data_IF_004412228502
#
_entry.id   IF_004412228502
#
_cell.length_a   1.000
_cell.length_b   1.000
_cell.length_c   1.000
_cell.angle_alpha   90.00
_cell.angle_beta   90.00
_cell.angle_gamma   90.00
#
_symmetry.space_group_name_H-M   'P 1'
#
loop_
_entity.id
_entity.type
_entity.pdbx_description
1 polymer ?
#
# COMPACT_ATOMS: atom_id res chain seq x y z
N UNK A 1 2.84 17.49 -21.19
CA UNK A 1 4.08 17.01 -21.70
C UNK A 1 3.97 15.48 -21.30
N UNK A 2 4.36 14.68 -22.38
CA UNK A 2 4.88 13.39 -21.04
C UNK A 2 5.84 13.11 -21.15
N UNK A 3 6.23 12.61 -19.72
CA UNK A 3 7.54 12.87 -19.29
C UNK A 3 7.97 11.10 -19.25
N UNK A 4 8.82 10.98 -19.73
CA UNK A 4 9.82 9.22 -20.02
C UNK A 4 10.53 9.21 -18.34
N UNK A 5 10.78 8.37 -17.43
CA UNK A 5 10.89 7.92 -16.70
C UNK A 5 12.30 7.33 -16.82
N UNK A 6 13.55 7.17 -16.36
CA UNK A 6 14.55 6.30 -16.49
C UNK A 6 14.01 5.89 -15.54
N UNK A 7 14.43 4.04 -15.79
CA UNK A 7 14.13 3.38 -14.67
C UNK A 7 15.62 2.25 -14.59
N UNK A 8 16.61 2.91 -14.18
CA UNK A 8 18.31 2.31 -14.62
C UNK A 8 18.27 1.61 -12.99
N UNK A 9 17.56 1.74 -12.18
CA UNK A 9 17.97 1.25 -10.56
C UNK A 9 18.78 1.68 -9.98
N UNK A 10 19.80 2.37 -10.16
CA UNK A 10 20.88 3.03 -9.52
C UNK A 10 20.17 3.92 -8.31
N UNK A 11 21.25 3.74 -7.54
CA UNK A 11 20.52 4.71 -6.13
C UNK A 11 21.78 5.95 -6.32
N UNK A 12 21.25 6.92 -6.27
CA UNK A 12 22.04 8.22 -6.29
C UNK A 12 21.67 9.19 -5.15
N UNK A 13 22.70 9.91 -4.62
CA UNK A 13 22.20 11.42 -4.24
C UNK A 13 20.78 12.28 -4.99
N UNK A 14 19.86 12.36 -4.20
CA UNK A 14 19.07 13.43 -4.95
C UNK A 14 19.77 15.07 -5.55
N UNK A 15 19.83 14.77 -6.60
CA UNK A 15 19.98 16.77 -6.91
C UNK A 15 20.08 17.42 -6.76
N UNK A 16 19.16 17.81 -5.47
CA UNK A 16 18.17 18.78 -5.04
C UNK A 16 18.83 18.93 -3.39
N UNK A 17 19.03 17.85 -2.56
CA UNK A 17 19.18 17.28 -1.36
C UNK A 17 20.12 15.78 -1.69
N UNK A 18 21.48 16.28 -1.01
CA UNK A 18 22.34 15.15 -0.95
C UNK A 18 21.85 14.37 0.37
N UNK A 19 21.18 14.49 1.08
CA UNK A 19 20.33 13.60 2.10
C UNK A 19 19.77 12.83 2.08
N UNK A 20 19.09 12.85 0.53
CA UNK A 20 18.29 11.77 -0.14
C UNK A 20 19.11 11.00 -0.76
N UNK A 21 18.86 10.06 -0.49
CA UNK A 21 18.95 9.05 -2.09
C UNK A 21 17.83 8.65 -2.52
N UNK A 22 18.17 8.35 -4.05
CA UNK A 22 16.56 8.33 -4.52
C UNK A 22 17.12 7.21 -5.88
N UNK A 23 16.16 5.79 -6.33
CA UNK A 23 16.43 5.09 -7.64
C UNK A 23 15.07 5.31 -8.24
N UNK A 24 14.93 5.27 -9.67
CA UNK A 24 13.63 4.47 -10.42
C UNK A 24 14.07 3.08 -10.56
N UNK A 25 12.93 1.56 -9.74
CA UNK A 25 13.74 0.71 -9.62
C UNK A 25 13.20 0.14 -11.08
N UNK A 26 13.92 -0.58 -11.80
CA UNK A 26 13.93 -1.32 -12.94
C UNK A 26 12.69 -2.22 -13.36
N UNK A 27 12.04 -2.03 -14.51
CA UNK A 27 10.82 -2.36 -14.91
C UNK A 27 10.50 -2.77 -16.97
N UNK A 28 10.03 -3.49 -16.97
CA UNK A 28 9.63 -3.44 -18.41
C UNK A 28 8.06 -3.45 -19.13
N UNK A 29 7.53 -3.17 -17.82
CA UNK A 29 5.99 -3.17 -17.64
C UNK A 29 5.14 -1.52 -18.12
N UNK A 30 4.49 -0.86 -18.93
CA UNK A 30 4.30 0.70 -18.79
C UNK A 30 3.74 0.79 -17.82
N UNK A 31 2.78 -0.11 -17.08
CA UNK A 31 2.29 0.14 -15.99
C UNK A 31 2.88 0.00 -14.55
N UNK A 32 3.13 0.63 -13.30
CA UNK A 32 3.82 -0.05 -11.93
C UNK A 32 2.91 1.01 -11.14
N UNK A 33 2.53 -0.04 -10.30
CA UNK A 33 1.92 0.47 -8.86
C UNK A 33 1.82 -0.08 -7.66
N UNK A 34 1.68 0.37 -6.14
CA UNK A 34 1.38 -0.21 -5.05
C UNK A 34 2.72 -0.87 -4.69
N UNK A 35 3.94 -0.16 -4.47
CA UNK A 35 4.88 -0.73 -4.17
C UNK A 35 4.64 -1.23 -2.42
N UNK A 36 5.39 -2.40 -2.10
CA UNK A 36 6.05 -2.98 -0.55
C UNK A 36 7.47 -3.16 -0.66
N UNK A 37 7.90 -2.60 0.41
CA UNK A 37 9.16 -2.89 0.70
C UNK A 37 9.67 -3.51 1.87
N UNK A 38 10.37 -4.45 2.09
CA UNK A 38 10.61 -4.80 3.28
C UNK A 38 12.53 -4.95 3.55
N UNK A 39 13.19 -4.88 4.52
CA UNK A 39 14.53 -5.31 4.34
C UNK A 39 14.80 -6.53 4.88
N UNK A 40 15.68 -6.76 4.64
CA UNK A 40 16.17 -8.34 5.00
C UNK A 40 16.83 -8.89 5.62
N UNK A 41 17.18 -9.79 6.63
CA UNK A 41 18.05 -10.32 7.46
C UNK A 41 19.46 -10.16 6.98
N UNK A 42 19.72 -10.48 5.63
CA UNK A 42 21.00 -10.78 4.75
C UNK A 42 21.39 -9.02 4.65
N UNK A 43 20.77 -7.91 5.11
CA UNK A 43 21.20 -6.69 4.54
C UNK A 43 20.23 -6.03 3.46
N UNK A 44 19.46 -7.27 2.72
CA UNK A 44 19.24 -6.78 1.22
C UNK A 44 17.47 -6.14 1.44
N UNK A 45 17.65 -4.89 0.41
CA UNK A 45 15.93 -4.27 0.54
C UNK A 45 15.26 -5.38 -0.41
N UNK A 46 14.30 -5.59 -0.37
CA UNK A 46 13.33 -6.36 -1.29
C UNK A 46 12.24 -5.68 -1.77
N UNK A 47 11.69 -5.19 -2.83
CA UNK A 47 10.54 -4.23 -3.10
C UNK A 47 9.66 -5.06 -4.20
N UNK A 48 8.01 -4.95 -3.85
CA UNK A 48 7.57 -5.83 -4.75
C UNK A 48 6.43 -4.80 -4.91
N UNK A 49 5.97 -5.08 -6.40
CA UNK A 49 5.06 -3.87 -6.57
C UNK A 49 3.70 -5.08 -8.05
N UNK A 50 2.99 -4.16 -8.24
CA UNK A 50 2.13 -5.25 -9.64
C UNK A 50 2.64 -3.57 -10.72
N UNK A 51 2.35 -4.64 -11.79
CA UNK A 51 2.88 -4.19 -13.20
C UNK A 51 2.40 -4.86 -14.40
N UNK A 52 1.94 -4.45 -15.82
CA UNK A 52 1.52 -4.87 -16.93
C UNK A 52 1.05 -3.35 -17.71
N UNK A 53 -0.46 -3.39 -18.51
CA UNK A 53 -1.00 -2.66 -18.87
C UNK A 53 -1.47 -1.57 -18.72
N UNK A 54 -2.75 -2.05 -17.56
CA UNK A 54 -3.75 -1.33 -16.86
C UNK A 54 -4.06 -1.68 -15.78
N UNK A 55 -4.09 -1.28 -15.08
CA UNK A 55 -4.67 -1.64 -13.22
C UNK A 55 -6.43 -2.11 -13.84
N UNK A 56 -6.50 -2.95 -13.37
CA UNK A 56 -7.90 -4.21 -13.35
C UNK A 56 -7.97 -5.27 -15.00
N UNK A 57 -6.80 -5.35 -15.84
CA UNK A 57 -6.30 -5.86 -16.62
C UNK A 57 -6.16 -7.51 -16.15
N UNK A 58 -6.34 -8.51 -16.76
CA UNK A 58 -5.49 -9.38 -16.64
C UNK A 58 -4.22 -9.78 -16.66
N UNK A 59 -3.33 -8.77 -17.60
CA UNK A 59 -1.93 -9.05 -17.54
C UNK A 59 -1.49 -8.15 -16.77
N UNK A 60 -2.32 -7.65 -15.40
CA UNK A 60 -1.47 -7.30 -14.04
C UNK A 60 -0.97 -8.67 -13.37
N UNK A 61 0.52 -8.03 -13.33
CA UNK A 61 0.73 -9.43 -11.96
C UNK A 61 1.75 -9.01 -11.57
N UNK A 62 2.43 -9.57 -10.45
CA UNK A 62 3.41 -9.02 -8.83
C UNK A 62 4.48 -8.83 -9.51
N UNK A 63 5.50 -8.31 -9.39
CA UNK A 63 6.96 -8.33 -9.85
C UNK A 63 7.83 -7.43 -8.58
N UNK A 64 8.94 -7.99 -8.21
CA UNK A 64 9.88 -7.99 -7.79
C UNK A 64 11.20 -7.89 -8.17
N UNK A 65 12.06 -6.41 -7.55
CA UNK A 65 13.53 -6.31 -7.19
C UNK A 65 14.21 -6.27 -6.19
N UNK A 66 15.54 -6.54 -6.09
CA UNK A 66 16.28 -6.78 -4.67
C UNK A 66 17.58 -5.80 -4.99
N UNK A 67 17.95 -4.77 -3.88
CA UNK A 67 18.71 -4.29 -3.76
C UNK A 67 19.60 -5.26 -2.60
N UNK A 68 20.59 -5.54 -2.90
CA UNK A 68 21.81 -6.32 -2.23
C UNK A 68 22.35 -5.50 -1.61
N UNK A 69 22.66 -5.94 -0.21
CA UNK A 69 23.99 -5.18 0.91
C UNK A 69 24.63 -4.52 -0.03
N UNK A 70 25.52 -3.59 0.10
CA UNK A 70 26.31 -2.56 -0.18
C UNK A 70 26.37 -2.27 -1.92
N UNK A 71 25.42 -2.48 -2.32
CA UNK A 71 25.15 -2.52 -4.36
C UNK A 71 24.52 -1.21 -3.88
N UNK A 72 25.00 -0.40 -4.67
CA UNK A 72 24.12 1.02 -5.26
C UNK A 72 23.08 0.72 -6.88
N UNK A 73 22.65 -0.43 -7.03
CA UNK A 73 21.98 -1.17 -8.26
C UNK A 73 20.76 -2.14 -7.49
N UNK A 74 19.65 -1.45 -7.90
CA UNK A 74 18.69 -2.36 -7.91
C UNK A 74 18.50 -3.94 -8.76
N UNK A 75 18.42 -4.88 -8.82
CA UNK A 75 18.27 -5.35 -9.86
C UNK A 75 17.30 -5.46 -10.90
N UNK A 76 17.40 -6.16 -11.96
CA UNK A 76 16.51 -6.00 -12.57
C UNK A 76 15.11 -7.08 -12.38
N UNK A 77 13.62 -6.53 -12.77
CA UNK A 77 12.85 -6.93 -12.06
C UNK A 77 12.24 -8.42 -12.45
N UNK A 78 11.88 -9.40 -11.75
CA UNK A 78 11.06 -10.55 -12.01
C UNK A 78 9.67 -10.97 -11.69
N UNK A 79 9.20 -11.17 -12.45
CA UNK A 79 7.82 -11.81 -12.65
C UNK A 79 7.76 -12.43 -11.41
N UNK A 80 6.42 -12.40 -10.23
CA UNK A 80 6.42 -13.23 -9.20
C UNK A 80 4.98 -14.08 -9.05
N UNK A 81 4.04 -13.77 -9.60
CA UNK A 81 2.70 -14.50 -10.17
C UNK A 81 2.83 -14.29 -11.53
N UNK A 82 1.36 -14.89 -12.25
CA UNK A 82 0.73 -15.05 -13.63
C UNK A 82 -0.02 -15.53 -13.68
N UNK A 83 -1.37 -15.00 -12.98
CA UNK A 83 -3.05 -15.43 -13.67
C UNK A 83 -3.33 -14.59 -14.70
N UNK A 84 -3.56 -15.38 -15.80
CA UNK A 84 -4.16 -14.93 -17.06
C UNK A 84 -5.50 -14.51 -16.76
N UNK A 85 -6.33 -14.69 -16.08
CA UNK A 85 -7.53 -14.67 -15.63
C UNK A 85 -8.26 -13.68 -14.39
N UNK A 86 -7.38 -12.96 -14.18
CA UNK A 86 -7.09 -12.31 -13.00
C UNK A 86 -5.90 -10.96 -12.93
N UNK A 87 -6.59 -9.82 -12.34
CA UNK A 87 -5.64 -8.77 -12.24
C UNK A 87 -4.72 -8.90 -11.17
N UNK A 88 -4.16 -9.13 -10.96
CA UNK A 88 -3.18 -9.37 -9.39
C UNK A 88 -2.75 -8.18 -9.11
N UNK A 89 -2.88 -7.70 -8.41
CA UNK A 89 -2.62 -6.54 -7.04
C UNK A 89 -2.07 -5.92 -5.99
N UNK A 90 -1.55 -4.85 -5.37
CA UNK A 90 -1.29 -4.75 -4.02
C UNK A 90 -0.37 -5.86 -3.31
N UNK A 91 0.43 -6.60 -3.75
CA UNK A 91 1.23 -6.95 -3.09
C UNK A 91 2.01 -6.91 -1.93
N UNK A 92 2.37 -7.61 -1.02
CA UNK A 92 2.85 -7.49 0.66
C UNK A 92 3.53 -8.34 0.83
N UNK A 93 4.77 -8.31 1.24
CA UNK A 93 6.27 -8.93 1.92
C UNK A 93 5.99 -8.75 3.20
N UNK A 94 5.81 -10.14 3.88
CA UNK A 94 6.25 -10.41 5.41
C UNK A 94 7.46 -11.52 5.61
N UNK A 95 8.02 -10.90 6.33
CA UNK A 95 9.04 -12.18 6.76
C UNK A 95 8.97 -13.00 8.06
N UNK A 96 7.85 -14.40 8.11
CA UNK A 96 7.78 -14.74 9.63
C UNK A 96 8.40 -15.05 10.43
N UNK A 97 8.77 -15.68 11.69
CA UNK A 97 9.53 -15.67 12.82
C UNK A 97 10.51 -16.72 12.78
N UNK A 98 10.01 -17.69 11.68
CA UNK A 98 11.21 -18.82 11.37
C UNK A 98 11.95 -18.24 10.03
N UNK A 99 11.92 -17.23 9.37
CA UNK A 99 12.49 -16.89 8.21
C UNK A 99 11.86 -17.75 7.15
N UNK A 100 11.35 -17.78 7.20
CA UNK A 100 9.98 -18.04 5.88
C UNK A 100 9.71 -16.78 5.35
N UNK A 101 9.65 -16.50 3.92
CA UNK A 101 9.49 -14.76 3.26
C UNK A 101 7.97 -15.42 2.95
N UNK A 102 6.98 -14.73 3.15
CA UNK A 102 5.69 -14.79 2.14
C UNK A 102 5.72 -13.72 1.34
N UNK A 103 5.14 -13.87 0.52
CA UNK A 103 4.37 -12.79 -0.64
C UNK A 103 3.04 -13.57 -0.92
N UNK A 104 2.12 -11.97 -0.35
CA UNK A 104 0.64 -11.70 -0.57
C UNK A 104 0.45 -10.98 -1.52
N UNK A 105 -1.00 -11.56 -2.20
CA UNK A 105 -1.59 -10.23 -3.19
C UNK A 105 -2.80 -10.49 -3.54
N UNK A 106 -3.23 -9.74 -3.70
CA UNK A 106 -4.95 -9.85 -3.81
C UNK A 106 -4.96 -10.00 -5.54
N UNK A 107 -6.15 -10.91 -5.93
CA UNK A 107 -6.59 -11.21 -7.30
C UNK A 107 -7.97 -11.05 -7.30
N UNK A 108 -8.34 -10.44 -8.69
CA UNK A 108 -9.80 -9.64 -8.74
C UNK A 108 -9.88 -9.85 -10.43
N UNK A 109 -11.31 -10.29 -10.58
CA UNK A 109 -11.64 -10.33 -11.61
C UNK A 109 -11.94 -9.21 -12.68
N UNK A 110 -11.00 -8.79 -13.61
CA UNK A 110 -11.24 -7.34 -14.44
C UNK A 110 -11.18 -6.04 -13.36
N UNK A 111 -11.77 -5.36 -13.54
CA UNK A 111 -11.94 -3.90 -12.54
C UNK A 111 -13.01 -4.36 -11.66
N UNK A 112 -13.62 -5.12 -11.15
CA UNK A 112 -14.35 -6.13 -9.77
C UNK A 112 -13.70 -6.10 -8.28
N UNK A 113 -13.67 -5.51 -8.04
CA UNK A 113 -13.19 -5.38 -6.58
C UNK A 113 -13.75 -6.13 -5.37
N UNK A 114 -14.92 -6.68 -5.45
CA UNK A 114 -16.06 -7.47 -5.71
C UNK A 114 -15.98 -9.15 -5.72
N UNK A 115 -14.76 -9.53 -6.61
CA UNK A 115 -14.41 -10.68 -7.17
C UNK A 115 -13.05 -11.04 -6.22
N UNK A 116 -12.18 -10.29 -5.58
CA UNK A 116 -11.23 -10.61 -5.45
C UNK A 116 -10.96 -11.38 -4.38
N UNK A 117 -9.67 -12.20 -4.25
CA UNK A 117 -9.56 -13.16 -3.46
C UNK A 117 -7.84 -13.18 -2.66
N UNK A 118 -7.61 -13.25 -1.97
CA UNK A 118 -6.13 -13.89 -1.41
C UNK A 118 -5.05 -14.85 -1.47
N UNK A 119 -4.14 -14.57 -2.17
CA UNK A 119 -3.15 -15.54 -2.67
C UNK A 119 -1.51 -15.35 -2.22
N UNK A 120 -0.76 -16.02 -2.02
CA UNK A 120 0.14 -16.34 -1.43
C UNK A 120 1.29 -17.48 -2.29
N UNK A 121 2.44 -17.16 -1.85
CA UNK A 121 3.81 -17.76 -1.91
C UNK A 121 4.76 -17.95 -1.27
N UNK A 122 5.64 -18.95 -1.00
CA UNK A 122 7.08 -18.81 0.06
C UNK A 122 8.24 -18.97 -0.43
N UNK A 123 9.28 -18.13 -0.08
CA UNK A 123 10.26 -18.11 -0.46
C UNK A 123 10.92 -18.92 1.25
N UNK A 124 12.36 -19.88 1.13
CA UNK A 124 12.29 -20.41 2.27
C UNK A 124 14.44 -19.83 2.09
N UNK A 125 14.62 -18.99 1.02
CA UNK A 125 16.15 -18.60 0.88
C UNK A 125 15.48 -17.06 0.37
N UNK A 126 15.12 -16.54 1.47
CA UNK A 126 14.79 -14.67 1.39
C UNK A 126 14.34 -14.20 0.12
N UNK A 127 13.64 -14.52 -0.73
CA UNK A 127 13.17 -14.41 -2.31
C UNK A 127 14.46 -14.73 -3.51
N UNK A 128 15.15 -15.26 -3.28
CA UNK A 128 15.98 -15.88 -4.47
C UNK A 128 14.98 -16.88 -5.30
N UNK A 129 14.35 -17.89 -4.80
CA UNK A 129 13.66 -18.91 -5.04
C UNK A 129 12.14 -18.62 -4.75
N UNK A 130 11.02 -18.98 -5.07
CA UNK A 130 9.41 -19.02 -4.76
C UNK A 130 8.60 -20.45 -5.01
N UNK A 131 8.04 -20.51 -4.00
CA UNK A 131 7.38 -21.95 -3.65
C UNK A 131 6.06 -22.01 -5.03
N UNK A 132 5.25 -23.35 -4.82
CA UNK A 132 4.20 -22.92 -5.55
C UNK A 132 2.99 -21.19 -4.83
N UNK A 133 2.19 -21.01 -5.83
CA UNK A 133 1.18 -20.10 -5.80
C UNK A 133 -0.11 -21.03 -4.82
N UNK A 134 -0.75 -20.43 -3.71
CA UNK A 134 -2.00 -20.95 -3.31
C UNK A 134 -2.72 -19.82 -3.04
N UNK A 135 -4.06 -20.02 -2.47
CA UNK A 135 -4.89 -19.34 -2.08
C UNK A 135 -4.94 -18.94 -0.76
N UNK A 136 -4.86 -18.09 0.09
CA UNK A 136 -4.47 -17.90 1.63
C UNK A 136 -6.31 -17.41 2.41
N UNK A 137 -6.60 -16.95 1.69
CA UNK A 137 -8.24 -16.02 1.62
C UNK A 137 -8.97 -15.80 0.32
N UNK A 138 -9.90 -17.28 0.25
CA UNK A 138 -10.77 -17.15 -1.17
C UNK A 138 -12.21 -16.65 -0.72
N UNK A 139 -13.01 -15.59 0.31
CA UNK A 139 -13.97 -15.28 -0.01
C UNK A 139 -13.63 -13.97 -0.91
N UNK A 140 -14.79 -14.03 -1.48
CA UNK A 140 -14.63 -12.84 -2.28
C UNK A 140 -14.64 -11.51 -1.72
N UNK A 141 -14.49 -10.27 -2.63
CA UNK A 141 -14.24 -9.67 -1.94
C UNK A 141 -13.24 -8.75 -0.98
N UNK A 142 -12.76 -10.06 -0.63
CA UNK A 142 -11.33 -10.10 0.32
C UNK A 142 -10.60 -9.04 -0.25
N UNK A 143 -9.78 -8.06 0.16
CA UNK A 143 -8.67 -7.22 -0.07
C UNK A 143 -7.24 -6.79 0.82
N UNK A 144 -6.17 -6.86 1.00
CA UNK A 144 -5.22 -6.82 1.14
C UNK A 144 -4.33 -5.34 0.62
N UNK A 145 -4.04 -4.66 1.56
CA UNK A 145 -2.50 -3.63 1.47
C UNK A 145 -1.07 -3.44 2.21
N UNK A 146 -1.47 -4.26 3.50
CA UNK A 146 -0.49 -4.07 4.60
C UNK A 146 0.18 -5.00 4.67
N UNK A 147 1.07 -5.56 5.54
CA UNK A 147 1.59 -6.81 5.75
C UNK A 147 0.75 -7.33 7.59
N UNK A 148 1.45 -8.55 7.52
CA UNK A 148 0.75 -9.40 8.60
C UNK A 148 1.96 -8.25 9.64
N UNK A 149 1.13 -8.45 10.95
CA UNK A 149 1.92 -8.08 12.51
C UNK A 149 2.06 -9.17 12.96
N UNK A 150 3.35 -9.76 13.81
CA UNK A 150 3.08 -10.83 14.36
C UNK A 150 3.08 -10.13 16.07
N UNK A 151 2.69 -10.93 17.06
CA UNK A 151 2.49 -9.91 18.07
C UNK A 151 3.47 -11.18 19.23
N UNK A 152 4.03 -10.31 20.12
CA UNK A 152 4.56 -10.97 21.25
C UNK A 152 3.73 -12.14 21.64
N UNK A 153 2.83 -12.46 21.69
CA UNK A 153 1.89 -14.03 22.06
C UNK A 153 2.71 -15.12 20.97
N UNK A 154 2.90 -14.61 19.54
CA UNK A 154 3.22 -15.27 18.96
C UNK A 154 2.03 -15.31 17.77
N UNK A 155 0.56 -14.75 17.78
CA UNK A 155 -0.79 -14.48 17.03
C UNK A 155 -0.02 -13.43 16.06
N UNK A 156 -1.06 -14.11 14.41
CA UNK A 156 -0.38 -12.99 13.66
C UNK A 156 -1.65 -12.36 13.27
N UNK A 157 -1.40 -10.94 12.92
CA UNK A 157 -2.69 -10.37 12.40
C UNK A 157 -2.41 -9.34 10.99
N UNK A 158 -3.80 -10.20 10.29
CA UNK A 158 -3.38 -9.48 9.08
C UNK A 158 -4.77 -8.57 8.58
N UNK A 159 -4.57 -7.33 8.58
CA UNK A 159 -5.86 -6.12 8.26
C UNK A 159 -6.17 -6.50 6.49
N UNK A 160 -7.60 -6.84 6.96
CA UNK A 160 -7.90 -6.40 5.63
C UNK A 160 -8.98 -5.59 5.05
N UNK A 161 -9.90 -5.50 4.15
CA UNK A 161 -11.26 -5.20 3.57
C UNK A 161 -11.79 -5.28 3.14
N UNK A 162 -12.95 -5.12 3.13
CA UNK A 162 -14.19 -6.16 2.25
C UNK A 162 -14.90 -5.09 1.69
N UNK A 163 -14.75 -5.00 0.38
CA UNK A 163 -15.13 -4.46 -0.98
C UNK A 163 -16.79 -5.16 -1.26
N UNK A 164 -17.54 -4.60 -0.80
CA UNK A 164 -18.69 -4.88 -0.68
C UNK A 164 -19.30 -4.13 -1.83
N UNK A 165 -20.65 -4.84 -2.49
CA UNK A 165 -21.65 -4.53 -3.49
C UNK A 165 -22.94 -5.07 -2.50
N UNK A 166 -24.11 -4.05 -3.35
CA UNK A 166 -25.28 -5.00 -3.53
C UNK A 166 -25.19 -6.18 -4.43
N UNK A 167 -26.72 -6.89 -4.50
CA UNK A 167 -27.03 -7.90 -5.45
C UNK A 167 -26.91 -6.65 -6.96
N UNK A 168 -26.74 -7.28 -8.07
CA UNK A 168 -26.64 -6.46 -9.16
C UNK A 168 -26.35 -4.70 -9.09
N UNK A 169 -25.43 -4.48 -8.47
CA UNK A 169 -24.88 -3.00 -8.49
C UNK A 169 -23.02 -3.23 -8.76
N UNK A 170 -22.68 -2.72 -9.29
CA UNK A 170 -21.23 -2.49 -9.57
C UNK A 170 -20.51 -2.04 -8.22
N UNK A 171 -19.10 -2.60 -8.07
CA UNK A 171 -18.60 -1.86 -6.94
C UNK A 171 -17.79 -0.92 -7.03
N UNK A 172 -17.95 0.06 -6.39
CA UNK A 172 -17.16 1.68 -6.37
C UNK A 172 -16.82 2.10 -4.95
N UNK A 173 -16.98 1.47 -3.97
CA UNK A 173 -16.27 1.13 -3.13
C UNK A 173 -16.65 1.93 -1.42
N UNK A 174 -17.89 2.08 -1.89
CA UNK A 174 -19.19 2.81 -1.35
C UNK A 174 -19.64 2.12 0.20
N UNK A 175 -19.45 1.12 0.30
CA UNK A 175 -20.02 0.01 1.46
C UNK A 175 -18.32 -1.04 1.86
N UNK A 176 -17.53 -0.31 1.44
CA UNK A 176 -16.00 -0.94 2.28
C UNK A 176 -16.08 -0.99 3.40
N UNK A 177 -15.50 -2.04 4.39
CA UNK A 177 -15.08 -2.19 5.69
C UNK A 177 -13.58 -2.76 6.23
N UNK A 178 -13.58 -2.60 7.02
CA UNK A 178 -12.04 -3.30 7.27
C UNK A 178 -12.53 -4.02 8.53
N UNK A 179 -11.83 -4.88 8.70
CA UNK A 179 -11.17 -6.32 9.61
C UNK A 179 -9.79 -6.94 9.64
N UNK A 180 -9.61 -7.54 10.83
CA UNK A 180 -8.37 -8.07 11.01
C UNK A 180 -8.22 -9.48 10.78
N UNK A 181 -7.35 -10.41 10.33
CA UNK A 181 -7.25 -11.93 10.19
C UNK A 181 -6.53 -11.92 11.45
N UNK A 182 -7.41 -12.75 12.09
CA UNK A 182 -6.30 -13.32 13.09
C UNK A 182 -6.02 -14.89 13.10
N UNK A 183 -4.38 -15.33 13.44
CA UNK A 183 -4.33 -16.51 13.42
C UNK A 183 -2.80 -16.82 14.27
N UNK A 184 -3.45 -17.97 15.07
CA UNK A 184 -2.69 -18.49 16.13
C UNK A 184 -2.08 -19.49 15.96
N UNK A 185 -1.94 -19.90 14.81
CA UNK A 185 -1.14 -21.12 14.09
C UNK A 185 -0.28 -20.55 13.08
N UNK A 186 0.10 -19.81 13.07
CA UNK A 186 1.27 -19.50 12.05
C UNK A 186 0.68 -19.39 10.74
N UNK A 187 -0.38 -18.42 10.57
CA UNK A 187 -0.96 -18.45 8.94
C UNK A 187 -1.55 -19.93 8.58
N UNK A 188 -2.11 -20.80 9.15
CA UNK A 188 -2.54 -21.91 8.65
C UNK A 188 -4.41 -21.50 8.83
N UNK A 189 -4.84 -20.99 9.61
CA UNK A 189 -5.86 -20.89 10.08
C UNK A 189 -6.10 -19.21 10.55
N UNK A 190 -7.87 -18.37 9.71
CA UNK A 190 -7.58 -17.53 10.24
C UNK A 190 -9.23 -17.33 10.43
N UNK A 191 -9.40 -16.26 11.69
CA UNK A 191 -10.85 -15.95 11.94
C UNK A 191 -10.66 -13.88 12.34
N UNK A 192 -12.14 -14.19 11.76
CA UNK A 192 -12.14 -12.64 11.67
C UNK A 192 -12.48 -11.56 13.41
N UNK A 193 -11.67 -10.32 13.19
CA UNK A 193 -12.25 -9.44 14.32
C UNK A 193 -12.65 -8.19 13.46
N UNK A 194 -13.72 -7.61 13.36
CA UNK A 194 -14.33 -6.78 12.93
C UNK A 194 -13.95 -5.61 13.37
N UNK A 195 -13.49 -4.51 12.21
CA UNK A 195 -13.36 -2.80 12.74
C UNK A 195 -15.03 -2.19 13.26
N UNK A 196 -15.38 -1.56 14.33
CA UNK A 196 -16.70 -1.03 14.08
C UNK A 196 -16.94 0.18 13.86
N UNK A 197 -17.65 0.07 12.85
CA UNK A 197 -18.16 1.68 11.87
C UNK A 197 -17.22 1.89 11.26
N UNK A 198 -16.50 1.01 10.64
CA UNK A 198 -15.27 1.08 9.74
C UNK A 198 -15.49 1.60 8.18
N UNK A 199 -16.80 1.82 7.87
CA UNK A 199 -17.56 2.28 7.19
C UNK A 199 -16.65 3.24 6.23
N UNK A 200 -15.65 2.74 4.70
CA UNK A 200 -15.17 3.43 3.89
C UNK A 200 -13.88 3.82 4.92
N UNK A 201 -13.23 3.11 5.47
CA UNK A 201 -11.94 3.12 6.46
C UNK A 201 -11.26 1.83 5.72
N UNK A 202 -10.11 1.65 5.17
CA UNK A 202 -10.20 0.60 3.91
C UNK A 202 -8.26 0.77 4.60
N UNK A 203 -7.54 -0.19 3.42
CA UNK A 203 -5.93 -0.09 4.19
C UNK A 203 -5.57 -0.20 5.12
N UNK A 204 -6.20 -0.38 6.34
CA UNK A 204 -5.65 -0.48 7.68
C UNK A 204 -4.18 -0.80 7.83
N UNK A 205 -3.58 -0.09 8.34
CA UNK A 205 -2.26 0.01 8.10
C UNK A 205 -1.88 -0.41 9.98
N UNK A 206 -1.65 -1.35 10.62
CA UNK A 206 -1.65 -1.96 12.13
C UNK A 206 0.16 -1.83 12.73
N UNK A 207 0.17 -1.28 13.52
CA UNK A 207 2.00 -1.25 13.88
C UNK A 207 1.73 -0.62 15.38
N UNK A 208 2.72 -1.65 16.16
CA UNK A 208 2.22 -1.72 17.36
C UNK A 208 3.29 -0.44 18.01
N UNK A 209 2.97 -0.18 19.66
CA UNK A 209 3.57 0.83 19.74
C UNK A 209 4.85 0.29 21.20
N UNK A 210 5.69 0.67 21.96
CA UNK A 210 6.12 0.08 23.00
C UNK A 210 5.88 -0.30 24.51
N UNK A 211 4.62 0.33 23.93
CA UNK A 211 3.68 -0.02 25.33
C UNK A 211 2.77 -1.37 25.25
N UNK A 212 3.03 -1.62 24.04
CA UNK A 212 1.86 -3.23 23.53
C UNK A 212 0.79 -2.74 22.87
N UNK A 213 0.15 -1.28 23.00
CA UNK A 213 -0.57 -1.38 22.55
C UNK A 213 -0.45 -0.90 21.01
N UNK A 214 -1.54 -1.15 20.01
CA UNK A 214 -1.69 -1.26 18.36
C UNK A 214 -2.10 -0.44 18.06
N UNK A 215 -1.89 0.57 16.92
CA UNK A 215 -2.54 1.73 16.43
C UNK A 215 -2.47 1.31 14.99
N UNK A 216 -3.77 1.65 14.94
CA UNK A 216 -4.14 1.83 13.07
C UNK A 216 -4.55 2.81 12.45
N UNK A 217 -4.08 2.65 11.02
CA UNK A 217 -3.97 3.86 10.51
C UNK A 217 -5.16 3.45 9.33
N UNK A 218 -5.72 4.37 8.48
CA UNK A 218 -6.95 4.00 7.43
C UNK A 218 -6.94 4.69 6.39
N UNK A 219 -6.72 4.54 4.97
CA UNK A 219 -7.20 5.17 4.36
C UNK A 219 -8.13 5.49 4.38
N UNK A 220 -9.07 6.86 3.54
CA UNK A 220 -10.41 7.04 3.59
C UNK A 220 -11.16 7.01 1.92
N UNK A 221 -12.14 6.36 1.51
CA UNK A 221 -12.91 6.39 0.29
C UNK A 221 -13.28 7.39 0.38
N UNK A 222 -13.84 7.86 1.29
CA UNK A 222 -14.13 9.77 1.04
C UNK A 222 -13.35 10.66 0.72
N UNK A 223 -12.11 10.32 0.72
CA UNK A 223 -10.85 11.30 0.18
C UNK A 223 -10.97 12.70 1.42
N UNK A 224 -11.32 12.46 2.93
CA UNK A 224 -11.36 13.66 3.84
C UNK A 224 -9.98 13.30 4.46
N UNK A 225 -9.50 12.70 5.93
CA UNK A 225 -8.82 12.50 6.47
C UNK A 225 -8.27 11.03 6.25
N UNK A 226 -7.07 10.93 6.91
CA UNK A 226 -6.31 9.85 7.63
C UNK A 226 -7.47 9.45 9.05
N UNK A 227 -7.64 8.22 9.13
CA UNK A 227 -8.45 7.88 9.91
C UNK A 227 -7.36 6.97 11.26
N UNK A 228 -7.63 6.87 12.35
CA UNK A 228 -7.05 6.24 13.78
C UNK A 228 -8.09 5.38 14.48
N UNK A 229 -7.42 4.24 14.36
CA UNK A 229 -8.19 3.17 16.07
C UNK A 229 -7.33 2.62 16.78
N UNK A 230 -7.49 1.96 17.95
CA UNK A 230 -6.24 1.25 18.53
C UNK A 230 -6.96 0.18 19.27
N UNK A 231 -6.06 -0.83 19.72
CA UNK A 231 -6.71 -1.82 20.48
C UNK A 231 -5.46 -2.14 21.68
N UNK A 232 -6.09 -2.47 22.82
CA UNK A 232 -5.01 -2.68 23.38
C UNK A 232 -5.21 -4.48 24.14
N UNK A 233 -5.88 -4.67 23.91
CA UNK A 233 -6.08 -6.55 23.61
C UNK A 233 -5.73 -7.43 22.52
N UNK A 234 -4.51 -6.86 22.06
CA UNK A 234 -3.76 -7.84 21.02
C UNK A 234 -4.73 -7.82 19.66
N UNK A 235 -5.71 -6.79 18.99
CA UNK A 235 -5.87 -7.09 17.67
C UNK A 235 -7.50 -7.64 17.95
N UNK A 236 -7.85 -8.16 19.11
CA UNK A 236 -9.58 -8.39 19.08
C UNK A 236 -10.47 -7.72 19.28
N UNK A 237 -10.63 -6.64 19.64
CA UNK A 237 -11.76 -5.78 19.21
C UNK A 237 -10.63 -3.88 19.18
N UNK A 238 -11.20 -3.39 18.33
CA UNK A 238 -10.54 -1.99 17.98
C UNK A 238 -11.55 -0.83 18.46
N UNK A 239 -10.76 0.18 18.56
CA UNK A 239 -12.12 1.41 18.66
C UNK A 239 -12.70 1.77 17.56
N UNK A 240 -13.84 2.53 17.44
CA UNK A 240 -14.14 2.93 16.28
C UNK A 240 -13.70 3.77 15.45
N UNK A 241 -13.06 4.03 14.29
CA UNK A 241 -12.27 4.68 13.36
C UNK A 241 -12.36 6.10 13.40
N UNK A 242 -11.48 7.18 14.31
CA UNK A 242 -12.00 8.41 14.48
C UNK A 242 -11.01 9.22 13.32
N UNK A 243 -11.42 10.40 12.64
CA UNK A 243 -10.52 11.18 11.63
C UNK A 243 -8.98 12.21 12.65
N UNK A 244 -8.08 11.42 11.99
CA UNK A 244 -6.62 12.69 12.49
C UNK A 244 -7.04 13.78 11.57
N UNK A 245 -6.07 14.97 11.95
CA UNK A 245 -5.51 16.08 11.12
C UNK A 245 -5.28 16.10 10.23
N UNK A 246 -4.71 15.10 9.83
CA UNK A 246 -3.80 14.76 8.37
C UNK A 246 -5.11 14.56 7.51
N UNK A 247 -4.71 15.10 6.07
CA UNK A 247 -5.72 14.98 5.46
C UNK A 247 -5.45 13.39 4.39
N UNK A 248 -6.44 12.71 3.80
CA UNK A 248 -6.30 11.83 2.53
C UNK A 248 -7.04 12.34 1.45
N UNK A 249 -6.77 11.61 0.47
CA UNK A 249 -6.99 11.36 -1.02
C UNK A 249 -7.38 10.12 -1.79
N UNK A 250 -7.99 9.01 -0.52
CA UNK A 250 -8.92 8.14 -1.22
C UNK A 250 -7.26 7.26 -2.03
N UNK A 251 -5.82 7.80 -1.69
CA UNK A 251 -5.16 6.67 -1.61
C UNK A 251 -4.48 5.96 -0.28
N UNK A 252 -3.38 5.23 -0.69
CA UNK A 252 -2.77 4.09 -0.05
C UNK A 252 -2.14 5.24 0.86
N UNK A 253 -1.89 4.64 2.78
CA UNK A 253 -0.74 4.77 2.95
C UNK A 253 0.22 4.00 3.44
N UNK A 254 1.27 4.36 4.51
CA UNK A 254 1.66 3.58 5.58
C UNK A 254 2.74 3.80 6.28
N UNK A 255 2.13 3.40 7.75
CA UNK A 255 2.82 3.67 8.79
C UNK A 255 4.07 2.88 9.38
N UNK A 256 4.96 2.85 9.98
CA UNK A 256 5.87 1.99 10.72
C UNK A 256 6.38 2.30 12.42
N UNK A 257 6.75 1.71 13.17
CA UNK A 257 7.16 2.40 14.34
C UNK A 257 8.82 1.77 13.97
N UNK A 258 9.20 3.25 14.52
CA UNK A 258 10.84 3.31 14.47
C UNK A 258 11.58 2.77 15.43
N UNK A 259 12.87 2.73 15.18
CA UNK A 259 13.26 2.13 16.59
C UNK A 259 13.26 2.89 17.86
N UNK A 260 13.12 4.68 17.30
CA UNK A 260 13.16 5.38 18.81
C UNK A 260 12.02 5.18 19.62
N UNK A 261 11.21 4.10 18.87
CA UNK A 261 9.41 4.49 19.48
C UNK A 261 8.27 5.39 18.56
N UNK A 262 8.87 6.38 17.80
CA UNK A 262 8.35 7.34 17.09
C UNK A 262 7.55 6.72 15.95
N UNK A 263 6.75 7.28 15.74
CA UNK A 263 5.43 6.48 14.65
C UNK A 263 6.62 6.87 13.30
N UNK A 264 6.70 6.63 12.40
CA UNK A 264 6.89 7.19 10.57
C UNK A 264 5.91 6.89 9.74
N UNK A 265 4.89 7.81 9.13
CA UNK A 265 3.66 7.85 8.13
C UNK A 265 4.55 7.96 6.68
N UNK A 266 3.94 7.69 5.80
CA UNK A 266 3.98 8.50 4.53
C UNK A 266 2.79 8.03 3.50
N UNK A 267 2.38 9.69 3.46
CA UNK A 267 1.04 9.88 2.80
C UNK A 267 0.89 10.88 1.63
N UNK A 268 -0.21 10.90 0.55
CA UNK A 268 -0.46 12.67 0.69
C UNK A 268 -0.66 13.40 0.92
N UNK A 269 -0.74 14.45 1.38
CA UNK A 269 -0.82 15.54 2.09
C UNK A 269 -2.05 16.41 1.32
N UNK A 270 -2.63 15.55 0.66
CA UNK A 270 -4.06 16.43 -0.14
C UNK A 270 -5.43 15.61 0.28
N UNK A 271 -6.72 16.25 0.26
CA UNK A 271 -8.22 15.33 0.27
C UNK A 271 -8.60 15.96 -1.10
N UNK A 272 -9.73 15.22 -1.21
CA UNK A 272 -11.11 16.00 -2.16
C UNK A 272 -10.76 17.64 -2.15
N UNK A 273 -10.94 18.18 -1.34
CA UNK A 273 -11.06 19.73 -1.28
C UNK A 273 -10.13 20.14 -2.07
N UNK A 274 -8.69 19.79 -2.42
CA UNK A 274 -7.93 20.01 -3.64
C UNK A 274 -8.26 19.78 -5.03
N UNK A 275 -9.56 19.01 -5.21
CA UNK A 275 -9.85 18.14 -6.39
C UNK A 275 -10.55 19.10 -7.40
N UNK A 276 -10.44 19.25 -8.54
CA UNK A 276 -11.01 20.22 -9.95
C UNK A 276 -12.18 19.28 -9.96
N UNK A 277 -11.94 17.91 -10.31
CA UNK A 277 -12.78 17.32 -10.84
C UNK A 277 -13.00 15.73 -10.28
N UNK A 278 -14.38 14.70 -10.20
CA UNK A 278 -14.14 13.48 -10.07
C UNK A 278 -14.51 12.17 -11.22
N UNK A 279 -13.68 10.99 -10.56
CA UNK A 279 -14.04 10.21 -11.45
C UNK A 279 -15.31 9.63 -10.86
N UNK A 280 -15.95 8.93 -11.74
CA UNK A 280 -17.36 7.86 -11.37
C UNK A 280 -16.58 6.62 -10.44
N UNK A 281 -15.70 5.90 -10.96
CA UNK A 281 -14.77 4.52 -10.08
C UNK A 281 -14.07 4.34 -10.63
N UNK A 282 -12.98 4.09 -9.95
CA UNK A 282 -11.91 3.83 -9.96
C UNK A 282 -11.30 3.09 -11.37
N UNK A 283 -12.36 2.29 -12.27
CA UNK A 283 -12.16 1.74 -13.44
C UNK A 283 -13.40 2.24 -14.11
N UNK A 284 -13.86 3.11 -14.71
CA UNK A 284 -14.58 3.49 -15.30
C UNK A 284 -14.11 3.83 -16.86
N UNK A 285 -12.57 3.17 -17.19
CA UNK A 285 -12.17 3.07 -18.49
C UNK A 285 -11.62 1.70 -19.15
N UNK A 286 -12.45 0.76 -17.96
CA UNK A 286 -12.43 -0.40 -18.27
C UNK A 286 -13.86 -1.10 -18.38
N UNK A 287 -14.03 -1.46 -20.17
CA UNK A 287 -15.49 -1.70 -20.56
C UNK A 287 -15.12 -3.68 -20.18
N UNK A 288 -15.65 -4.26 -19.75
CA UNK A 288 -15.49 -5.63 -18.95
C UNK A 288 -16.77 -6.50 -19.91
N UNK A 289 -17.76 -5.63 -20.15
CA UNK A 289 -18.79 -6.27 -20.13
C UNK A 289 -19.67 -6.61 -19.06
N UNK A 290 -19.50 -5.91 -18.10
CA UNK A 290 -19.90 -5.82 -16.66
C UNK A 290 -22.07 -5.08 -16.60
N UNK A 291 -22.75 -5.88 -16.96
CA UNK A 291 -24.14 -5.12 -16.64
C UNK A 291 -24.42 -4.60 -15.22
N UNK A 292 -23.87 -5.13 -14.65
CA UNK A 292 -24.42 -4.90 -13.45
C UNK A 292 -24.83 -2.76 -13.17
N UNK A 293 -25.71 -2.55 -12.00
CA UNK A 293 -26.10 -0.97 -12.10
C UNK A 293 -25.40 -0.35 -11.53
N UNK A 294 -24.62 1.09 -11.51
CA UNK A 294 -24.30 2.10 -10.89
C UNK A 294 -25.32 1.90 -9.28
N UNK A 295 -23.86 1.78 -8.08
CA UNK A 295 -24.64 2.51 -7.16
C UNK A 295 -25.33 3.42 -6.87
N UNK A 296 -26.41 3.57 -6.12
CA UNK A 296 -27.22 4.50 -5.95
C UNK A 296 -26.36 4.82 -4.46
N UNK A 297 -26.38 5.90 -4.28
CA UNK A 297 -25.46 6.50 -2.65
C UNK A 297 -27.07 6.50 -1.47
N UNK A 298 -26.68 5.72 -0.21
CA UNK A 298 -27.93 5.40 0.51
C UNK A 298 -27.19 6.35 1.83
N UNK A 299 -25.95 6.60 2.20
CA UNK A 299 -25.86 6.70 3.66
C UNK A 299 -25.39 8.57 3.24
N UNK A 300 -25.10 9.23 2.00
CA UNK A 300 -25.49 10.45 2.05
C UNK A 300 -23.58 10.65 1.95
N UNK A 301 -22.48 9.88 1.66
CA UNK A 301 -21.41 9.73 1.16
C UNK A 301 -21.09 8.87 0.02
N UNK A 302 -20.46 9.03 -0.77
CA UNK A 302 -19.71 8.25 -1.86
C UNK A 302 -18.24 8.33 -2.12
N UNK A 303 -17.72 7.05 -2.05
CA UNK A 303 -16.15 6.87 -2.65
C UNK A 303 -16.21 7.96 -3.43
N UNK A 304 -15.15 8.58 -3.51
CA UNK A 304 -14.43 10.12 -4.01
C UNK A 304 -13.00 9.66 -4.67
N UNK A 305 -13.15 9.52 -6.37
CA UNK A 305 -11.88 8.99 -6.83
C UNK A 305 -11.35 10.21 -7.49
N UNK A 306 -9.89 9.92 -8.14
CA UNK A 306 -9.76 11.33 -8.78
C UNK A 306 -9.09 12.72 -8.43
N UNK A 307 -9.23 12.71 -6.64
CA UNK A 307 -8.05 13.57 -5.96
C UNK A 307 -6.75 13.32 -6.50
N UNK A 308 -6.26 14.90 -6.55
CA UNK A 308 -5.21 14.84 -6.40
C UNK A 308 -4.08 14.22 -5.71
N UNK A 309 -2.85 13.28 -6.36
CA UNK A 309 -1.90 12.46 -5.70
C UNK A 309 -0.88 13.07 -5.51
N UNK A 310 -0.62 14.20 -4.97
CA UNK A 310 0.61 14.97 -4.77
C UNK A 310 0.44 15.98 -3.12
N UNK A 311 1.32 16.77 -3.04
CA UNK A 311 2.93 15.82 -3.01
C UNK A 311 2.99 14.19 -2.18
N UNK A 312 3.93 13.55 -2.30
CA UNK A 312 4.13 12.61 -1.39
C UNK A 312 5.33 13.09 -0.29
N UNK A 313 4.40 12.99 1.04
CA UNK A 313 4.75 13.50 2.34
C UNK A 313 5.13 12.51 3.45
N UNK A 314 6.33 12.81 4.05
CA UNK A 314 6.63 11.93 4.94
C UNK A 314 6.49 12.56 6.62
N UNK A 315 5.91 11.65 7.24
CA UNK A 315 5.57 12.55 8.91
C UNK A 315 6.36 11.99 10.12
N UNK A 316 6.38 12.26 11.29
CA UNK A 316 6.74 11.42 12.30
C UNK A 316 6.38 11.97 13.09
N UNK A 317 5.49 10.81 14.14
CA UNK A 317 4.92 11.36 15.26
C UNK A 317 5.63 10.76 16.53
N UNK A 318 5.55 11.58 17.68
CA UNK A 318 6.44 11.39 19.19
C UNK A 318 5.52 10.90 19.85
N UNK A 319 3.89 10.31 19.71
CA UNK A 319 3.07 10.33 20.60
C UNK A 319 1.97 9.58 20.36
N UNK A 320 2.53 8.54 19.26
CA UNK A 320 1.97 7.31 18.87
C UNK A 320 0.51 7.97 18.24
N UNK A 321 0.79 8.70 17.45
CA UNK A 321 0.17 9.31 16.04
C UNK A 321 -0.99 10.16 16.59
N UNK A 322 -1.05 10.67 17.36
CA UNK A 322 -1.70 11.89 18.01
C UNK A 322 -1.54 13.06 17.55
N UNK A 323 -0.45 13.60 17.27
CA UNK A 323 0.12 14.20 16.41
C UNK A 323 1.46 14.20 15.41
N UNK A 324 1.73 14.77 14.38
CA UNK A 324 2.46 14.72 13.52
C UNK A 324 3.17 16.07 13.15
N UNK A 325 3.96 16.60 14.44
CA UNK A 325 4.79 18.26 13.88
C UNK A 325 5.71 18.21 13.07
N UNK A 326 6.23 17.06 12.57
CA UNK A 326 7.64 17.19 11.44
C UNK A 326 7.16 16.13 10.42
N UNK A 327 6.72 17.19 9.18
CA UNK A 327 6.38 17.13 8.38
C UNK A 327 7.51 17.36 6.86
N UNK A 328 7.71 16.32 5.87
CA UNK A 328 8.58 16.73 4.39
C UNK A 328 8.05 15.98 3.55
N UNK A 329 8.13 17.51 2.43
CA UNK A 329 7.93 16.69 1.44
C UNK A 329 9.15 15.72 0.57
N UNK A 330 8.97 14.48 0.08
CA UNK A 330 9.71 13.29 -1.01
C UNK A 330 9.56 14.20 -2.22
N UNK A 331 8.13 14.49 -2.87
CA UNK A 331 8.16 14.63 -4.11
C UNK A 331 7.01 15.85 -4.19
N UNK A 332 7.07 16.92 -5.24
CA UNK A 332 6.24 17.73 -5.01
C UNK A 332 5.70 17.50 -6.70
N UNK A 333 4.55 17.88 -7.14
CA UNK A 333 3.68 18.06 -8.34
C UNK A 333 2.13 18.41 -8.32
N UNK A 334 2.04 18.13 -9.28
CA UNK A 334 -0.28 18.72 -9.78
C UNK A 334 -1.07 17.03 -9.23
N UNK A 335 -0.39 16.20 -9.15
CA UNK A 335 -0.63 14.58 -8.55
C UNK A 335 -1.70 14.07 -9.79
N UNK A 336 -1.82 14.16 -10.61
CA UNK A 336 -2.90 14.20 -12.06
C UNK A 336 -2.75 13.01 -12.21
N UNK A 337 -3.95 12.12 -11.81
CA UNK A 337 -4.20 10.71 -11.57
C UNK A 337 -5.98 10.50 -12.05
N UNK A 338 -6.36 11.16 -13.22
CA UNK A 338 -7.55 10.98 -13.84
C UNK A 338 -7.64 9.50 -14.79
N UNK A 339 -6.62 9.06 -15.03
CA UNK A 339 -6.57 7.94 -15.96
C UNK A 339 -5.91 6.51 -15.39
N UNK A 340 -6.37 5.78 -15.92
CA UNK A 340 -5.70 4.46 -15.48
C UNK A 340 -4.52 4.03 -16.36
N UNK A 341 -4.38 4.32 -17.96
CA UNK A 341 -3.89 3.80 -18.98
C UNK A 341 -2.68 4.87 -19.12
N UNK A 342 -2.22 3.99 -18.54
CA UNK A 342 -0.42 4.43 -18.23
C UNK A 342 0.60 4.16 -19.54
N UNK A 343 0.17 3.61 -20.89
CA UNK A 343 0.53 3.56 -22.19
C UNK A 343 0.50 5.52 -22.83
N UNK A 344 -0.36 6.30 -22.43
CA UNK A 344 -0.19 7.80 -22.79
C UNK A 344 0.58 8.18 -21.98
N UNK A 345 1.02 7.98 -20.79
CA UNK A 345 1.99 8.44 -19.66
C UNK A 345 1.18 9.57 -19.52
N UNK A 346 -0.15 10.21 -19.16
CA UNK A 346 -0.62 11.03 -18.66
C UNK A 346 -0.82 11.69 -17.27
N UNK A 347 -0.49 10.43 -16.27
CA UNK A 347 -0.25 10.38 -14.92
C UNK A 347 0.61 10.91 -14.56
N UNK A 348 0.60 11.85 -13.23
CA UNK A 348 1.81 12.51 -12.97
C UNK A 348 1.66 12.59 -11.23
N UNK A 349 1.05 11.18 -10.55
CA UNK A 349 0.76 10.72 -9.56
C UNK A 349 1.88 10.38 -8.61
N UNK A 350 1.88 10.69 -7.13
CA UNK A 350 2.84 10.07 -6.75
C UNK A 350 2.08 9.48 -5.50
N UNK A 351 2.13 7.60 -5.34
CA UNK A 351 0.85 7.16 -4.71
C UNK A 351 1.21 5.91 -3.87
N UNK A 352 0.59 4.97 -3.38
CA UNK A 352 1.02 3.99 -2.57
C UNK A 352 2.17 3.78 -2.19
N UNK A 353 2.81 4.31 -0.89
CA UNK A 353 4.05 4.45 -1.03
C UNK A 353 3.62 2.73 0.27
N UNK A 354 5.38 2.87 0.17
CA UNK A 354 5.64 2.02 1.54
C UNK A 354 6.87 2.07 1.96
N UNK A 355 6.83 2.08 3.51
CA UNK A 355 7.97 2.38 4.43
C UNK A 355 8.42 1.79 5.41
N UNK A 356 9.79 1.11 5.62
CA UNK A 356 10.50 0.51 6.57
C UNK A 356 11.33 1.40 7.33
N UNK A 357 12.21 1.07 8.67
CA UNK A 357 13.82 1.13 8.97
C UNK A 357 13.83 0.16 8.33
N UNK A 358 15.64 0.30 8.34
CA UNK A 358 16.40 -0.78 7.57
C UNK A 358 17.43 -0.36 9.27
N UNK A 359 18.24 -1.47 9.81
CA UNK A 359 18.83 -2.28 10.92
C UNK A 359 20.00 -0.94 11.30
N UNK A 360 20.44 -0.49 10.02
CA UNK A 360 21.16 1.04 9.97
C UNK A 360 20.86 1.98 10.72
N UNK A 361 19.56 1.89 10.76
CA UNK A 361 18.36 3.64 11.15
C UNK A 361 18.08 4.20 10.32
N UNK A 362 18.34 3.64 9.22
CA UNK A 362 17.64 4.86 7.93
C UNK A 362 16.47 4.21 7.34
N UNK A 363 15.73 5.26 6.93
CA UNK A 363 13.93 4.86 6.46
C UNK A 363 14.44 4.56 5.37
N UNK A 364 13.74 3.59 4.52
CA UNK A 364 13.69 3.21 3.11
C UNK A 364 12.16 3.67 2.52
N UNK A 365 11.62 4.40 1.81
CA UNK A 365 10.55 3.83 1.12
C UNK A 365 10.22 3.84 0.01
N UNK A 366 9.14 3.47 -1.00
CA UNK A 366 9.19 3.44 -1.97
C UNK A 366 7.74 3.62 -2.15
N UNK A 367 7.61 4.20 -3.43
CA UNK A 367 5.90 4.36 -3.85
C UNK A 367 6.04 4.78 -5.49
N UNK A 368 4.82 4.49 -5.92
CA UNK A 368 4.68 5.04 -7.54
C UNK A 368 5.13 6.25 -7.72
N UNK A 369 5.53 6.14 -9.16
CA UNK A 369 5.66 7.57 -9.85
C UNK A 369 5.01 7.24 -10.95
N UNK A 370 4.43 8.02 -11.22
CA UNK A 370 3.67 8.67 -12.21
C UNK A 370 3.33 7.94 -13.34
N UNK A 371 2.58 6.40 -12.72
CA UNK A 371 1.98 4.92 -12.98
C UNK A 371 3.20 4.63 -13.31
N UNK A 372 4.85 4.82 -14.47
CA UNK A 372 5.66 4.47 -15.28
C UNK A 372 6.67 3.86 -14.24
N UNK A 373 6.89 4.00 -12.88
CA UNK A 373 7.99 3.43 -12.28
C UNK A 373 7.81 3.67 -10.73
N UNK A 374 8.04 2.83 -9.86
CA UNK A 374 8.10 2.37 -8.54
C UNK A 374 9.82 3.57 -7.94
N UNK A 375 9.27 4.34 -7.17
CA UNK A 375 10.57 5.30 -6.86
C UNK A 375 10.91 4.81 -5.62
N UNK A 376 12.51 4.54 -5.48
CA UNK A 376 12.94 4.33 -4.09
C UNK A 376 13.27 5.91 -3.66
N UNK A 377 13.12 6.05 -2.07
CA UNK A 377 13.78 6.59 -1.21
C UNK A 377 14.80 6.12 -0.77
N UNK A 378 15.98 7.12 0.42
CA UNK A 378 16.31 7.04 1.92
C UNK A 378 16.43 8.03 2.39
N UNK A 379 16.45 8.15 3.55
CA UNK A 379 16.54 8.75 4.21
C UNK A 379 16.66 9.00 5.64
N UNK A 380 17.18 9.50 6.93
CA UNK A 380 17.40 9.37 8.21
C UNK A 380 15.96 10.33 8.76
N UNK A 381 15.86 10.19 10.05
CA UNK A 381 15.05 10.10 10.89
C UNK A 381 15.01 11.69 10.97
N UNK A 382 16.37 12.17 11.32
CA UNK A 382 16.75 13.77 11.28
C UNK A 382 16.53 14.37 10.14
N UNK A 383 16.48 13.76 8.97
CA UNK A 383 16.36 14.39 7.49
C UNK A 383 15.02 14.92 7.91
N UNK A 384 14.02 14.30 8.53
CA UNK A 384 12.69 13.79 8.20
C UNK A 384 12.54 14.98 8.92
N UNK A 385 12.94 15.04 10.47
CA UNK A 385 12.64 16.36 11.58
C UNK A 385 13.39 17.66 10.70
N UNK A 386 14.15 17.86 10.24
CA UNK A 386 14.70 18.99 9.53
C UNK A 386 16.24 19.33 10.72
N UNK A 387 16.52 18.55 10.88
CA UNK A 387 17.86 18.56 11.74
C UNK A 387 19.01 18.55 11.05
N UNK A 388 18.94 18.08 9.95
CA UNK A 388 20.49 18.20 8.64
C UNK A 388 19.80 18.59 7.49
#
# INVERSE_FOLDING_TARGET
MSVTVTRDGIVRPHPQDIHMETAMLPSSCPQNHAANLLPLPDGAQMCVWFGGTQEGIADISVWGSRLTQGSQQWSDAVKLSDDATRSEQNPVLFLAPDNVLWLLWTAQISGNQDTAIVRYRQSLDLGQTWGEIDTLLDKPGTFIRQPIVVLENGNWLLPVFYCRTRPGEKWVGNDDISAVKISEDRGKTWRDAVVPESLGCVHMNITPLHNGTLVALFRSRWADNIYYSQSTDGGESWSVPEPTTLPNNNASIQVTTLSSGELALVFNHMSAAGALERRASLYDEIDDGDDRKEPVVTRGRAAFWGAPRAPMTVAISPDGGKSWPWQRNLDEGDGYCMTNNSMEKLNREFSYPSIKQGSEGNIHIAYTYFRQAIKYVRVTPEWVKGLI
#
